data_IF_816227391755
#
_entry.id   IF_816227391755
#
_cell.length_a   1.000
_cell.length_b   1.000
_cell.length_c   1.000
_cell.angle_alpha   90.00
_cell.angle_beta   90.00
_cell.angle_gamma   90.00
#
_symmetry.space_group_name_H-M   'P 1'
#
loop_
_entity.id
_entity.type
_entity.pdbx_description
1 polymer ?
#
# COMPACT_ATOMS: atom_id res chain seq x y z
N UNK A 1 18.18 -34.24 5.43
CA UNK A 1 16.65 -33.95 4.49
C UNK A 1 15.57 -33.40 5.57
N UNK A 2 15.93 -32.35 6.10
CA UNK A 2 14.98 -32.07 7.33
C UNK A 2 14.13 -30.55 6.33
N UNK A 3 12.74 -30.73 6.07
CA UNK A 3 11.73 -29.75 5.55
C UNK A 3 11.30 -29.03 6.57
N UNK A 4 12.24 -27.65 6.93
CA UNK A 4 11.58 -26.79 7.97
C UNK A 4 10.31 -26.26 7.70
N UNK A 5 9.35 -26.75 8.53
CA UNK A 5 7.62 -26.28 8.24
C UNK A 5 7.93 -24.75 8.90
N UNK A 6 7.51 -23.76 7.51
CA UNK A 6 7.72 -22.25 7.89
C UNK A 6 5.91 -22.60 8.38
N UNK A 7 5.33 -22.44 9.13
CA UNK A 7 4.43 -22.64 9.96
C UNK A 7 4.25 -20.42 9.99
N UNK A 8 3.17 -20.05 9.59
CA UNK A 8 2.77 -18.40 9.57
C UNK A 8 2.46 -18.13 11.11
N UNK A 9 3.56 -16.81 11.13
CA UNK A 9 2.98 -16.79 12.55
C UNK A 9 1.69 -16.69 12.76
N UNK A 10 1.00 -17.37 14.24
CA UNK A 10 -0.31 -16.93 14.75
C UNK A 10 -1.03 -15.97 14.05
N UNK A 11 -2.12 -16.16 13.51
CA UNK A 11 -2.69 -14.58 13.73
C UNK A 11 -3.26 -14.44 15.00
N UNK A 12 -2.45 -12.90 15.38
CA UNK A 12 -3.00 -12.52 16.89
C UNK A 12 -4.39 -12.96 17.23
N UNK A 13 -4.74 -13.63 18.22
CA UNK A 13 -6.63 -13.46 18.69
C UNK A 13 -7.16 -11.86 18.38
N UNK A 14 -8.43 -12.54 17.43
CA UNK A 14 -8.87 -11.02 16.79
C UNK A 14 -9.31 -10.33 17.94
N UNK A 15 -8.13 -9.15 17.57
CA UNK A 15 -8.48 -8.12 18.47
C UNK A 15 -9.42 -7.48 18.06
N UNK A 16 -10.55 -7.20 18.73
CA UNK A 16 -12.02 -6.79 18.29
C UNK A 16 -11.60 -5.23 18.17
N UNK A 17 -11.03 -4.87 16.57
CA UNK A 17 -10.81 -3.30 16.39
C UNK A 17 -11.80 -2.36 16.64
N UNK A 18 -13.17 -2.83 16.63
CA UNK A 18 -14.04 -2.03 16.77
C UNK A 18 -14.10 -1.36 17.98
N UNK A 19 -13.46 -1.25 18.99
CA UNK A 19 -13.59 -1.18 20.75
C UNK A 19 -12.50 -0.37 20.53
N UNK A 20 -11.24 -0.28 19.91
CA UNK A 20 -10.43 0.84 19.63
C UNK A 20 -10.69 1.98 19.55
N UNK A 21 -10.58 3.20 20.66
CA UNK A 21 -11.36 4.30 20.60
C UNK A 21 -10.24 5.22 19.90
N UNK A 22 -9.11 4.73 20.61
CA UNK A 22 -7.78 5.66 20.50
C UNK A 22 -6.40 4.77 19.34
N UNK A 23 -6.29 5.59 18.22
CA UNK A 23 -5.21 4.74 17.35
C UNK A 23 -3.67 5.69 17.25
N UNK A 24 -2.94 4.88 16.93
CA UNK A 24 -1.74 5.82 16.84
C UNK A 24 -1.56 5.57 15.03
N UNK A 25 -1.24 6.83 14.98
CA UNK A 25 -0.45 7.02 12.71
C UNK A 25 0.97 7.63 13.27
N UNK A 26 1.66 7.05 12.61
CA UNK A 26 3.06 7.27 12.21
C UNK A 26 2.84 7.81 10.37
N UNK A 27 2.86 9.02 10.47
CA UNK A 27 2.53 9.50 9.14
C UNK A 27 3.87 9.65 8.29
N UNK A 28 4.16 9.28 6.94
CA UNK A 28 4.94 9.49 5.77
C UNK A 28 4.19 10.19 4.97
N UNK A 29 4.89 10.33 4.14
CA UNK A 29 4.31 11.33 2.45
C UNK A 29 3.12 10.72 1.40
N UNK A 30 2.71 11.06 0.83
CA UNK A 30 1.54 11.14 0.55
C UNK A 30 0.45 11.52 0.92
N UNK A 31 -0.88 10.90 0.06
CA UNK A 31 -2.24 11.07 0.46
C UNK A 31 -2.86 9.88 1.26
N UNK A 32 -2.21 9.27 1.53
CA UNK A 32 -3.06 7.77 2.21
C UNK A 32 -2.85 8.37 4.14
N UNK A 33 -2.07 8.75 4.49
CA UNK A 33 -1.92 9.12 5.82
C UNK A 33 -2.92 10.21 6.01
N UNK A 34 -3.55 10.74 4.80
CA UNK A 34 -4.45 11.79 5.23
C UNK A 34 -5.78 11.29 5.20
N UNK A 35 -6.33 10.67 4.12
CA UNK A 35 -7.75 9.68 4.28
C UNK A 35 -7.65 8.29 5.18
N UNK A 36 -6.54 7.61 5.87
CA UNK A 36 -6.82 7.20 6.61
C UNK A 36 -7.44 7.72 8.09
N UNK A 37 -6.63 8.91 8.30
CA UNK A 37 -6.69 9.94 9.03
C UNK A 37 -8.56 10.46 9.34
N UNK A 38 -8.83 11.05 8.05
CA UNK A 38 -9.95 11.12 7.70
C UNK A 38 -11.45 9.74 8.11
N UNK A 39 -10.86 9.30 7.99
CA UNK A 39 -11.70 7.82 7.88
C UNK A 39 -12.16 7.72 8.99
N UNK A 40 -10.50 7.40 9.62
CA UNK A 40 -10.55 7.08 11.08
C UNK A 40 -11.74 8.12 12.18
N UNK A 41 -11.16 9.30 11.97
CA UNK A 41 -12.05 10.82 12.79
C UNK A 41 -13.39 10.12 12.29
N UNK A 42 -13.97 9.85 11.01
CA UNK A 42 -15.22 9.84 10.28
C UNK A 42 -15.72 8.52 11.34
N UNK A 43 -15.27 7.80 11.81
CA UNK A 43 -15.77 6.60 12.86
C UNK A 43 -15.86 6.88 14.18
N UNK A 44 -15.40 8.11 14.49
CA UNK A 44 -15.54 8.65 16.31
C UNK A 44 -14.44 8.29 16.59
N UNK A 45 -13.52 7.62 15.80
CA UNK A 45 -11.70 7.01 16.69
C UNK A 45 -11.31 8.62 16.94
N UNK A 46 -10.49 8.74 17.89
CA UNK A 46 -9.03 9.45 18.07
C UNK A 46 -7.68 9.34 17.66
N UNK A 47 -7.35 9.85 16.58
CA UNK A 47 -5.98 9.35 16.03
C UNK A 47 -4.58 10.87 16.91
N UNK A 48 -4.10 10.02 17.35
CA UNK A 48 -2.67 10.52 17.82
C UNK A 48 -1.43 10.55 16.78
N UNK A 49 -1.19 11.42 15.99
CA UNK A 49 -0.10 11.22 14.91
C UNK A 49 0.90 11.64 15.05
N UNK A 50 2.24 10.86 14.85
CA UNK A 50 2.97 11.00 14.70
C UNK A 50 4.02 11.72 13.07
N UNK A 51 3.66 12.52 12.70
CA UNK A 51 4.08 12.87 11.14
C UNK A 51 5.76 12.93 11.33
N UNK A 52 6.47 12.31 10.41
CA UNK A 52 7.90 12.25 9.78
C UNK A 52 8.28 13.60 8.85
N UNK A 53 8.90 14.04 10.27
CA UNK A 53 9.53 15.72 9.46
C UNK A 53 10.20 15.33 8.06
N UNK A 54 9.87 16.07 7.24
CA UNK A 54 9.63 16.44 5.76
C UNK A 54 8.84 15.43 4.78
N UNK A 55 7.76 14.39 4.97
CA UNK A 55 7.24 13.31 4.77
C UNK A 55 5.82 14.07 5.03
N UNK A 56 5.80 14.03 6.15
CA UNK A 56 4.13 13.93 6.86
C UNK A 56 3.50 15.27 6.10
N UNK A 57 2.35 15.40 5.53
CA UNK A 57 1.72 16.77 5.44
C UNK A 57 1.64 17.64 6.38
N UNK A 58 1.53 18.56 6.24
CA UNK A 58 1.09 19.90 7.79
C UNK A 58 -0.44 19.68 7.74
N UNK A 59 -1.39 19.03 6.66
CA UNK A 59 -2.89 19.43 6.89
C UNK A 59 -3.40 18.04 8.16
N UNK A 60 -2.88 17.18 8.69
CA UNK A 60 -2.83 16.13 9.58
C UNK A 60 -2.71 17.18 10.92
N UNK A 61 -2.40 17.80 10.94
CA UNK A 61 -2.46 18.98 12.85
C UNK A 61 -3.72 19.44 12.45
N UNK A 62 -4.83 19.54 11.39
CA UNK A 62 -5.53 20.32 11.40
C UNK A 62 -7.08 18.75 11.47
N UNK A 63 -6.81 17.70 11.29
CA UNK A 63 -7.31 16.59 11.08
C UNK A 63 -7.17 15.68 12.42
N UNK A 64 -6.01 15.44 13.00
CA UNK A 64 -6.01 14.68 13.99
C UNK A 64 -5.95 15.18 15.54
N UNK A 65 -6.40 14.37 16.23
CA UNK A 65 -6.66 15.21 17.85
C UNK A 65 -5.68 15.56 18.57
N UNK A 66 -4.27 14.96 18.37
CA UNK A 66 -3.29 15.29 18.90
C UNK A 66 -1.90 15.08 17.73
N UNK A 67 -0.96 16.15 17.27
CA UNK A 67 -0.55 15.85 16.03
C UNK A 67 0.88 16.24 16.64
N UNK A 68 2.12 15.37 16.25
CA UNK A 68 3.83 15.64 17.02
C UNK A 68 4.41 15.47 15.46
N UNK A 69 5.33 16.57 15.08
CA UNK A 69 6.42 15.84 14.05
C UNK A 69 7.72 15.61 15.00
N UNK A 70 7.79 14.01 14.52
CA UNK A 70 8.92 12.95 15.09
C UNK A 70 9.35 12.40 14.16
N UNK A 71 11.05 12.32 14.14
CA UNK A 71 12.03 11.89 12.99
C UNK A 71 12.14 10.34 13.61
N UNK A 72 11.89 9.45 12.18
CA UNK A 72 12.21 8.15 12.04
C UNK A 72 12.73 7.29 12.92
N UNK A 73 14.20 7.78 13.58
CA UNK A 73 14.67 6.94 14.61
C UNK A 73 14.85 7.21 15.95
N UNK A 74 13.58 8.16 16.64
CA UNK A 74 13.16 8.11 17.57
C UNK A 74 12.14 7.28 18.10
N UNK A 75 12.51 5.82 18.31
CA UNK A 75 10.90 4.79 18.44
C UNK A 75 11.01 4.80 20.35
N UNK A 76 12.11 5.11 21.19
CA UNK A 76 11.55 5.32 22.52
C UNK A 76 10.86 6.38 22.64
N UNK A 77 11.33 7.42 22.19
CA UNK A 77 10.76 9.20 22.33
C UNK A 77 8.87 8.81 21.41
N UNK A 78 8.85 8.13 21.13
CA UNK A 78 7.44 7.51 20.12
C UNK A 78 6.82 6.90 20.80
N UNK A 79 6.89 5.86 21.36
CA UNK A 79 6.39 4.91 22.20
C UNK A 79 5.95 5.93 23.70
N UNK A 80 6.91 6.26 24.09
CA UNK A 80 6.46 7.33 25.30
C UNK A 80 5.62 8.40 24.91
N UNK A 81 5.15 8.74 24.04
CA UNK A 81 4.57 9.80 23.38
C UNK A 81 3.41 8.90 23.46
N UNK A 82 3.55 7.69 22.52
CA UNK A 82 1.91 7.24 22.40
C UNK A 82 1.21 6.54 23.76
N UNK A 83 2.26 6.26 24.57
CA UNK A 83 1.69 5.95 26.15
C UNK A 83 1.27 6.87 26.79
N UNK A 84 1.76 8.13 26.83
CA UNK A 84 1.48 9.07 27.69
C UNK A 84 0.07 9.73 26.84
N UNK A 85 -0.61 9.47 25.48
CA UNK A 85 -1.80 9.52 24.93
C UNK A 85 -2.35 9.03 25.18
N UNK A 86 -2.22 7.73 25.83
CA UNK A 86 -3.22 6.60 26.09
C UNK A 86 -3.34 5.53 24.56
N UNK A 87 -2.68 5.78 23.86
CA UNK A 87 -2.17 4.88 22.43
C UNK A 87 -1.67 3.44 22.49
N UNK A 88 -2.09 2.06 22.48
CA UNK A 88 -1.95 0.82 22.85
C UNK A 88 -1.87 0.06 21.41
N UNK A 89 -2.68 0.98 20.14
CA UNK A 89 -2.81 0.53 19.08
C UNK A 89 -2.20 1.27 17.65
N UNK A 90 -1.32 0.98 17.12
CA UNK A 90 -0.53 1.86 15.93
C UNK A 90 -1.01 1.24 14.40
N UNK A 91 -0.23 2.01 13.35
CA UNK A 91 -0.13 2.24 12.14
C UNK A 91 0.54 2.92 11.92
N UNK A 92 1.03 2.47 10.30
CA UNK A 92 1.85 3.21 9.42
C UNK A 92 1.08 3.48 8.43
N UNK A 93 1.13 4.51 7.85
CA UNK A 93 0.66 5.14 6.62
C UNK A 93 1.52 5.91 6.10
N UNK A 94 1.78 5.89 4.36
CA UNK A 94 2.39 6.71 3.63
C UNK A 94 3.97 6.14 3.13
N UNK A 95 4.88 6.89 2.37
CA UNK A 95 5.95 6.57 1.86
C UNK A 95 6.93 7.04 2.45
N UNK A 96 8.03 6.04 2.81
CA UNK A 96 8.91 7.06 3.21
C UNK A 96 10.51 6.83 2.41
N UNK A 97 10.50 8.03 1.77
CA UNK A 97 11.87 7.96 0.57
C UNK A 97 13.23 8.01 1.38
N UNK A 98 13.97 6.99 0.92
CA UNK A 98 15.00 6.48 1.16
C UNK A 98 16.38 7.39 0.62
N UNK A 99 15.85 7.90 -0.57
CA UNK A 99 16.60 9.34 -1.30
C UNK A 99 16.97 10.36 -0.13
N UNK A 100 16.11 11.10 0.56
CA UNK A 100 16.44 11.54 1.80
C UNK A 100 17.44 11.45 2.60
N UNK A 101 18.07 10.45 2.79
CA UNK A 101 18.96 9.62 3.81
C UNK A 101 20.47 10.59 3.18
N UNK A 102 20.15 10.94 1.98
CA UNK A 102 21.57 11.54 1.64
C UNK A 102 21.65 13.19 1.63
N UNK A 103 19.76 13.70 1.95
CA UNK A 103 20.16 15.33 2.33
C UNK A 103 21.13 15.78 3.41
N UNK A 104 21.52 16.91 3.44
CA UNK A 104 22.31 17.77 4.50
C UNK A 104 21.25 17.77 5.79
N UNK A 105 22.45 17.21 6.82
CA UNK A 105 21.46 17.31 8.23
C UNK A 105 20.07 16.49 8.45
N UNK A 106 19.72 15.42 7.78
CA UNK A 106 18.94 14.52 7.74
C UNK A 106 19.01 13.69 9.11
N UNK A 107 20.57 13.17 8.84
CA UNK A 107 20.76 12.63 9.91
C UNK A 107 20.79 13.06 11.34
N UNK A 108 20.75 14.19 12.04
CA UNK A 108 20.44 14.83 13.01
C UNK A 108 19.10 14.85 13.34
N UNK A 109 18.26 15.28 12.59
CA UNK A 109 17.23 15.40 12.74
C UNK A 109 16.47 13.64 12.96
N UNK A 110 16.70 13.21 12.12
CA UNK A 110 16.08 11.47 12.27
C UNK A 110 16.84 10.74 13.28
N UNK A 111 18.32 11.12 13.76
CA UNK A 111 19.31 10.47 15.08
C UNK A 111 18.48 9.85 15.83
N UNK A 112 18.91 8.62 15.89
CA UNK A 112 18.13 7.56 16.76
C UNK A 112 18.31 7.46 18.54
N UNK A 113 17.48 7.00 18.77
CA UNK A 113 17.22 7.83 20.42
C UNK A 113 17.73 6.80 21.12
N UNK A 114 18.75 6.57 22.36
CA UNK A 114 19.36 5.75 23.25
C UNK A 114 18.60 4.21 23.15
N UNK A 115 17.48 4.24 22.94
CA UNK A 115 15.97 3.46 22.82
C UNK A 115 16.71 2.29 21.72
N UNK A 116 16.37 3.21 20.29
CA UNK A 116 16.34 2.78 19.43
C UNK A 116 17.87 2.54 19.05
N UNK A 117 19.01 3.06 19.59
CA UNK A 117 20.81 2.56 19.22
C UNK A 117 20.61 1.21 20.26
N UNK A 118 20.45 1.23 21.20
CA UNK A 118 20.61 0.19 22.26
C UNK A 118 19.70 -1.27 21.30
N UNK A 119 18.02 -0.95 20.98
CA UNK A 119 17.62 -2.23 20.47
C UNK A 119 18.14 -2.69 19.07
N UNK A 120 18.54 -1.81 17.95
CA UNK A 120 19.31 -2.27 16.90
C UNK A 120 20.95 -2.57 17.43
N UNK A 121 21.77 -2.40 18.22
CA UNK A 121 22.69 -3.09 18.27
C UNK A 121 22.54 -4.42 18.87
N UNK A 122 21.58 -4.92 19.79
CA UNK A 122 21.36 -5.99 20.31
C UNK A 122 20.57 -6.87 18.99
N UNK A 123 20.02 -6.26 17.94
CA UNK A 123 19.69 -7.33 16.78
C UNK A 123 20.79 -7.25 15.86
N UNK A 124 21.77 -6.08 15.55
CA UNK A 124 22.56 -6.66 14.34
C UNK A 124 23.50 -7.15 14.85
N UNK A 125 24.30 -7.10 16.27
CA UNK A 125 25.41 -7.96 17.08
C UNK A 125 24.95 -9.63 16.77
N UNK A 126 23.59 -9.96 17.28
CA UNK A 126 23.56 -10.98 17.09
C UNK A 126 22.52 -11.42 15.98
N UNK A 127 22.70 -11.04 14.72
CA UNK A 127 21.91 -11.51 13.69
C UNK A 127 22.49 -11.21 12.60
N UNK A 128 23.18 -12.21 11.23
CA UNK A 128 23.79 -11.58 10.23
C UNK A 128 22.74 -12.06 9.58
N UNK A 129 21.45 -10.87 9.22
CA UNK A 129 20.37 -10.59 8.27
C UNK A 129 20.63 -10.09 7.26
N UNK A 130 19.77 -10.51 6.09
CA UNK A 130 20.16 -9.83 4.80
C UNK A 130 19.31 -8.66 5.12
N UNK A 131 19.93 -7.70 4.39
CA UNK A 131 19.38 -6.21 4.01
C UNK A 131 17.76 -5.94 3.36
N UNK A 132 17.22 -7.22 3.14
CA UNK A 132 15.54 -7.23 2.78
C UNK A 132 14.83 -6.03 3.42
N UNK A 133 14.31 -5.10 2.98
CA UNK A 133 13.21 -4.19 3.36
C UNK A 133 12.05 -4.82 4.50
N UNK A 134 11.73 -5.90 4.47
CA UNK A 134 10.66 -6.71 5.10
C UNK A 134 11.34 -6.95 6.74
N UNK A 135 12.70 -7.00 6.56
CA UNK A 135 13.38 -7.43 7.74
C UNK A 135 13.52 -5.94 8.99
N UNK A 136 13.93 -4.76 7.87
CA UNK A 136 14.14 -3.23 8.56
C UNK A 136 12.43 -3.15 9.40
N UNK A 137 11.76 -3.08 8.67
CA UNK A 137 10.38 -3.04 8.73
C UNK A 137 9.63 -3.95 10.09
N UNK A 138 9.83 -5.07 10.01
CA UNK A 138 9.51 -6.29 11.09
C UNK A 138 9.97 -5.61 12.27
N UNK A 139 11.54 -5.11 12.56
CA UNK A 139 12.27 -4.72 13.36
C UNK A 139 11.63 -3.89 13.80
N UNK A 140 10.87 -2.33 13.25
CA UNK A 140 10.54 -1.62 13.44
C UNK A 140 9.25 -1.87 14.23
N UNK A 141 8.59 -2.81 13.58
CA UNK A 141 7.12 -3.39 14.50
C UNK A 141 7.45 -3.63 15.70
N UNK A 142 8.49 -5.02 15.85
CA UNK A 142 9.22 -5.66 17.63
C UNK A 142 9.63 -4.42 18.11
N UNK A 143 10.38 -3.46 17.96
CA UNK A 143 11.05 -2.25 18.42
C UNK A 143 9.18 -1.56 19.11
N UNK A 144 8.42 -1.32 18.57
CA UNK A 144 6.98 -1.12 19.11
C UNK A 144 6.93 -2.08 20.47
N UNK A 145 6.40 -2.77 19.45
CA UNK A 145 5.70 -4.12 20.68
C UNK A 145 6.21 -4.40 21.79
N UNK A 146 7.50 -4.22 21.73
CA UNK A 146 8.73 -4.43 22.86
C UNK A 146 8.19 -3.72 24.03
N UNK A 147 7.92 -2.56 23.44
CA UNK A 147 7.36 -1.11 24.66
C UNK A 147 6.04 -1.39 24.41
N UNK A 148 5.01 -2.14 24.14
CA UNK A 148 3.63 -2.31 24.41
C UNK A 148 2.71 -1.00 23.38
N UNK A 149 3.13 -1.14 22.30
CA UNK A 149 2.28 -0.63 21.46
C UNK A 149 2.60 -1.72 19.92
N UNK A 150 0.99 -2.06 19.70
CA UNK A 150 0.82 -3.08 19.26
C UNK A 150 0.95 -2.64 17.60
N UNK A 151 1.63 -3.16 16.56
CA UNK A 151 1.58 -2.45 15.26
C UNK A 151 0.32 -3.39 14.50
N UNK A 152 -0.78 -2.71 14.19
CA UNK A 152 -1.47 -3.27 12.45
C UNK A 152 -1.85 -2.24 11.54
N UNK A 153 -2.13 -3.17 10.71
CA UNK A 153 -2.53 -2.75 9.26
C UNK A 153 -3.46 -1.52 9.34
N UNK A 154 -3.03 -0.40 8.69
CA UNK A 154 -3.93 1.19 8.60
C UNK A 154 -5.71 -0.01 8.12
N UNK A 155 -5.64 -1.11 7.25
CA UNK A 155 -6.75 -1.02 6.68
C UNK A 155 -7.65 -2.17 7.89
N UNK A 156 -6.29 -2.74 8.94
CA UNK A 156 -7.46 -4.00 9.97
C UNK A 156 -7.97 -2.80 10.16
N UNK A 157 -7.97 -1.21 11.11
CA UNK A 157 -8.22 -0.38 11.39
C UNK A 157 -9.43 0.44 10.65
N UNK A 158 -9.08 0.51 9.22
CA UNK A 158 -10.22 1.05 8.26
C UNK A 158 -10.21 0.60 6.80
N UNK A 159 -11.28 -0.88 7.10
CA UNK A 159 -11.49 -1.78 6.30
C UNK A 159 -11.97 -1.54 4.76
N UNK A 160 -12.82 -0.34 4.95
CA UNK A 160 -14.13 0.67 3.92
C UNK A 160 -12.80 1.20 3.16
N UNK A 161 -11.58 1.14 3.13
CA UNK A 161 -10.65 1.42 2.54
C UNK A 161 -10.17 0.73 1.32
N UNK A 162 -10.36 -0.52 1.36
CA UNK A 162 -9.94 -1.90 0.65
C UNK A 162 -11.23 -1.89 -0.72
N UNK A 163 -11.02 -2.27 -1.59
CA UNK A 163 -11.88 -2.15 -2.84
C UNK A 163 -12.37 -3.16 -2.71
N UNK A 164 -14.08 -3.34 -2.96
CA UNK A 164 -14.33 -4.20 -3.50
C UNK A 164 -14.93 -4.75 -4.69
N UNK A 165 -15.08 -5.69 -4.64
CA UNK A 165 -15.60 -6.97 -5.95
C UNK A 165 -16.13 -5.72 -7.04
N UNK A 166 -15.92 -5.29 -7.90
CA UNK A 166 -16.78 -4.18 -9.10
C UNK A 166 -16.38 -3.79 -10.43
N UNK A 167 -17.18 -3.07 -11.29
CA UNK A 167 -16.57 -2.28 -11.88
C UNK A 167 -16.82 -0.75 -12.04
N UNK A 168 -15.67 -0.08 -11.46
CA UNK A 168 -15.73 1.53 -11.04
C UNK A 168 -15.86 2.14 -12.11
N UNK A 169 -16.18 1.87 -13.41
CA UNK A 169 -16.01 3.64 -14.57
C UNK A 169 -17.14 2.72 -15.74
N UNK A 170 -17.62 3.85 -16.37
CA UNK A 170 -18.86 3.74 -17.41
C UNK A 170 -18.55 2.73 -18.46
N UNK A 171 -17.13 2.45 -19.03
CA UNK A 171 -16.44 1.79 -19.60
C UNK A 171 -16.07 0.46 -19.08
N UNK A 172 -16.55 -0.25 -19.73
CA UNK A 172 -16.00 -2.42 -19.14
C UNK A 172 -14.72 -2.48 -19.88
N UNK A 173 -13.77 -2.99 -19.58
CA UNK A 173 -13.21 -3.47 -20.83
C UNK A 173 -13.40 -4.84 -21.70
N UNK A 174 -12.90 -4.43 -22.85
CA UNK A 174 -13.25 -5.00 -24.03
C UNK A 174 -13.26 -6.49 -24.02
N UNK A 175 -13.52 -7.77 -24.51
CA UNK A 175 -13.27 -9.16 -24.30
C UNK A 175 -11.33 -9.20 -24.81
N UNK A 176 -11.31 -9.01 -25.58
CA UNK A 176 -8.99 -8.73 -26.37
C UNK A 176 -8.54 -8.15 -24.59
N UNK A 177 -9.10 -6.99 -24.17
CA UNK A 177 -8.39 -6.64 -22.96
C UNK A 177 -8.57 -7.63 -21.75
N UNK A 178 -9.95 -7.86 -21.80
CA UNK A 178 -9.86 -9.29 -20.92
C UNK A 178 -9.20 -10.09 -20.83
N UNK A 179 -8.65 -10.46 -21.99
CA UNK A 179 -8.07 -11.81 -22.02
C UNK A 179 -6.50 -11.00 -21.62
N UNK A 180 -6.02 -9.69 -21.95
CA UNK A 180 -4.68 -9.46 -21.95
C UNK A 180 -5.07 -9.42 -19.74
N UNK A 181 -6.11 -9.03 -19.29
CA UNK A 181 -6.01 -8.81 -17.73
C UNK A 181 -5.50 -10.40 -17.22
N UNK A 182 -6.45 -11.39 -17.89
CA UNK A 182 -6.23 -13.11 -17.08
C UNK A 182 -4.66 -13.21 -17.73
N UNK A 183 -4.06 -12.95 -18.43
CA UNK A 183 -2.88 -13.04 -19.17
C UNK A 183 -1.88 -12.15 -17.78
N UNK A 184 -2.12 -11.27 -17.96
CA UNK A 184 -1.68 -10.33 -16.78
C UNK A 184 -1.30 -10.80 -15.49
N UNK A 185 -2.52 -11.19 -15.02
CA UNK A 185 -2.91 -11.59 -13.84
C UNK A 185 -1.60 -12.97 -13.15
N UNK A 186 -1.66 -13.67 -14.29
CA UNK A 186 -0.66 -14.85 -13.52
C UNK A 186 0.39 -14.41 -13.25
N UNK A 187 1.14 -13.05 -14.33
CA UNK A 187 2.30 -13.12 -14.24
C UNK A 187 2.75 -12.03 -13.48
N UNK A 188 1.51 -11.23 -12.95
CA UNK A 188 1.83 -10.13 -11.42
C UNK A 188 1.93 -11.27 -10.57
N UNK A 189 1.01 -11.69 -10.39
CA UNK A 189 1.10 -13.24 -9.28
C UNK A 189 3.00 -13.34 -9.11
N UNK A 190 3.26 -14.18 -10.36
CA UNK A 190 4.62 -15.05 -10.20
C UNK A 190 5.71 -13.74 -10.11
N UNK A 191 5.35 -12.49 -10.16
CA UNK A 191 6.45 -11.30 -9.93
C UNK A 191 6.03 -11.09 -8.63
N UNK A 192 5.26 -10.96 -7.98
CA UNK A 192 4.58 -10.60 -6.70
C UNK A 192 5.43 -12.02 -5.45
N UNK A 193 5.32 -13.22 -6.35
CA UNK A 193 6.05 -14.45 -5.16
C UNK A 193 7.57 -13.84 -5.02
N UNK A 194 8.30 -13.66 -6.41
CA UNK A 194 9.41 -13.38 -6.40
C UNK A 194 9.74 -12.34 -6.24
N UNK A 195 8.96 -11.03 -5.28
CA UNK A 195 9.43 -10.34 -4.86
C UNK A 195 10.18 -8.70 -5.35
N UNK A 196 9.78 -9.17 -6.86
CA UNK A 196 10.28 -8.32 -8.05
C UNK A 196 9.72 -6.59 -7.91
N UNK A 197 8.27 -7.00 -8.25
CA UNK A 197 7.07 -5.53 -8.34
C UNK A 197 5.73 -6.22 -8.18
N UNK A 198 4.64 -5.70 -8.11
CA UNK A 198 3.18 -5.68 -8.31
C UNK A 198 2.16 -5.30 -9.74
N UNK A 199 2.50 -5.10 -10.13
CA UNK A 199 2.17 -4.38 -11.71
C UNK A 199 2.90 -5.32 -13.37
N UNK A 200 1.91 -5.65 -13.89
CA UNK A 200 2.73 -5.34 -15.03
C UNK A 200 1.64 -4.93 -16.32
N UNK A 201 1.88 -4.72 -17.07
CA UNK A 201 1.58 -3.53 -18.29
C UNK A 201 1.88 -4.66 -19.74
N UNK A 202 0.25 -4.99 -20.23
CA UNK A 202 0.27 -5.79 -21.32
C UNK A 202 -0.51 -5.29 -22.19
N UNK A 203 -0.33 -5.72 -23.69
CA UNK A 203 -0.83 -5.53 -25.00
C UNK A 203 -0.97 -6.89 -25.97
N UNK A 204 -2.18 -7.37 -26.02
CA UNK A 204 -2.19 -8.83 -26.87
C UNK A 204 -1.44 -9.33 -26.54
N UNK A 205 -1.62 -10.02 -25.21
CA UNK A 205 -1.01 -10.95 -24.40
C UNK A 205 0.24 -10.71 -24.60
N UNK A 206 1.27 -9.70 -24.84
CA UNK A 206 2.65 -9.69 -24.64
C UNK A 206 2.57 -8.61 -23.50
N UNK A 207 3.86 -8.83 -22.54
CA UNK A 207 4.62 -7.90 -21.73
C UNK A 207 5.27 -6.60 -22.35
N UNK A 208 4.79 -5.52 -21.98
CA UNK A 208 5.47 -4.29 -22.40
C UNK A 208 6.60 -4.08 -21.58
N UNK A 209 6.13 -4.17 -19.90
CA UNK A 209 6.96 -3.64 -19.14
C UNK A 209 6.61 -4.69 -17.51
N UNK A 210 7.16 -4.52 -16.88
CA UNK A 210 6.84 -4.56 -15.41
C UNK A 210 7.70 -3.51 -14.24
N UNK A 211 6.45 -3.49 -13.26
CA UNK A 211 6.58 -2.77 -12.03
C UNK A 211 8.27 -2.99 -11.37
N UNK A 212 9.24 -2.57 -10.94
CA UNK A 212 10.42 -2.91 -10.35
C UNK A 212 10.62 -1.94 -9.25
N UNK A 213 12.26 -1.61 -9.13
CA UNK A 213 12.69 -1.00 -8.20
C UNK A 213 12.12 0.62 -8.46
N UNK A 214 11.67 1.13 -9.41
CA UNK A 214 11.13 2.63 -10.23
C UNK A 214 9.96 2.84 -9.78
N UNK A 215 9.47 1.89 -9.62
CA UNK A 215 7.71 2.01 -8.70
C UNK A 215 6.84 2.16 -10.06
N UNK A 216 5.06 2.21 -9.38
CA UNK A 216 4.40 1.79 -10.69
C UNK A 216 4.57 3.09 -11.73
N UNK A 217 4.45 4.46 -11.09
CA UNK A 217 4.46 5.74 -11.94
C UNK A 217 5.00 5.79 -13.38
N UNK A 218 6.33 5.43 -12.77
CA UNK A 218 7.26 5.10 -13.78
C UNK A 218 7.51 4.18 -14.69
N UNK A 219 6.96 3.05 -13.98
CA UNK A 219 6.67 1.97 -15.45
C UNK A 219 5.73 1.79 -16.14
N UNK A 220 4.53 2.59 -15.74
CA UNK A 220 3.81 3.38 -16.77
C UNK A 220 3.95 4.20 -17.77
N UNK A 221 5.00 5.00 -17.58
CA UNK A 221 5.82 5.84 -18.38
C UNK A 221 5.98 4.89 -19.44
N UNK A 222 7.23 4.40 -18.66
CA UNK A 222 7.98 3.48 -19.92
C UNK A 222 6.80 2.57 -20.83
N UNK A 223 5.99 1.66 -19.98
CA UNK A 223 5.09 1.11 -21.01
C UNK A 223 4.42 1.79 -22.55
N UNK A 224 4.12 2.90 -21.73
CA UNK A 224 3.60 3.67 -22.59
C UNK A 224 4.68 4.37 -23.95
N UNK A 225 6.19 4.26 -23.26
CA UNK A 225 6.99 4.70 -24.56
C UNK A 225 7.39 3.50 -25.49
N UNK A 226 7.33 2.49 -24.90
CA UNK A 226 7.05 1.54 -25.71
C UNK A 226 5.94 1.04 -26.44
N UNK A 227 5.19 1.02 -25.92
CA UNK A 227 3.25 0.99 -26.79
C UNK A 227 3.22 2.59 -28.01
N UNK A 228 3.22 3.08 -28.19
CA UNK A 228 3.09 4.51 -29.38
C UNK A 228 1.33 3.95 -29.62
N UNK A 229 1.06 2.97 -29.83
CA UNK A 229 -0.16 2.74 -30.38
C UNK A 229 -1.28 2.82 -29.17
N UNK A 230 -0.76 3.52 -27.76
CA UNK A 230 -1.64 2.85 -26.49
C UNK A 230 -2.56 2.00 -26.14
N UNK A 231 -3.43 2.29 -25.29
CA UNK A 231 -5.02 1.08 -24.77
C UNK A 231 -4.37 -0.15 -24.45
N UNK A 232 -3.02 0.13 -23.91
CA UNK A 232 -2.20 -1.50 -23.00
C UNK A 232 -3.48 -1.56 -22.15
N UNK A 233 -3.30 -2.34 -20.71
CA UNK A 233 -3.78 -2.96 -19.59
C UNK A 233 -2.40 -3.08 -18.85
N UNK A 234 -3.25 -2.48 -17.62
CA UNK A 234 -2.59 -2.57 -16.23
C UNK A 234 -3.07 -3.43 -15.59
N UNK A 235 -2.67 -4.28 -14.99
CA UNK A 235 -2.62 -5.57 -13.91
C UNK A 235 -1.74 -5.11 -12.53
N UNK A 236 -2.78 -4.45 -11.58
CA UNK A 236 -2.03 -4.88 -9.91
C UNK A 236 -2.44 -5.47 -9.18
N UNK A 237 -1.82 -6.49 -8.60
CA UNK A 237 -2.15 -7.02 -7.69
C UNK A 237 -1.39 -6.95 -6.20
N UNK A 238 -1.63 -7.59 -5.17
CA UNK A 238 -0.82 -7.54 -4.16
C UNK A 238 -0.03 -8.65 -3.77
N UNK A 239 1.12 -8.66 -3.66
CA UNK A 239 2.12 -9.71 -3.61
C UNK A 239 1.90 -10.96 -2.85
N UNK A 240 1.47 -11.94 -2.31
CA UNK A 240 1.03 -13.49 -2.09
C UNK A 240 1.63 -13.37 -0.68
N UNK A 241 2.71 -12.91 -0.32
CA UNK A 241 3.20 -12.80 0.93
C UNK A 241 3.39 -11.50 1.69
N UNK A 242 2.58 -10.37 1.23
CA UNK A 242 2.80 -8.76 1.53
C UNK A 242 2.17 -8.10 2.77
N UNK A 243 3.49 -7.98 3.84
CA UNK A 243 2.82 -7.58 4.88
C UNK A 243 2.13 -6.21 4.87
N UNK A 244 0.25 -6.46 4.68
CA UNK A 244 -0.12 -5.09 4.98
C UNK A 244 -0.12 -4.00 5.82
N UNK A 245 0.78 -4.38 7.34
CA UNK A 245 1.24 -2.96 7.73
C UNK A 245 2.04 -2.41 7.36
N UNK A 246 2.39 -2.18 6.07
CA UNK A 246 3.57 -2.04 5.49
C UNK A 246 3.55 -1.38 4.19
N UNK A 247 2.87 -2.29 3.36
CA UNK A 247 2.80 -1.91 1.60
C UNK A 247 1.62 -2.74 1.68
N UNK A 248 0.34 -1.65 1.49
CA UNK A 248 -0.81 -2.36 0.87
C UNK A 248 -0.93 -1.62 -0.71
N UNK A 249 -1.34 -2.57 -1.88
CA UNK A 249 -0.95 -2.11 -3.03
C UNK A 249 -2.10 -0.63 -2.78
N UNK A 250 -1.61 0.56 -3.45
CA UNK A 250 -2.23 1.78 -3.64
C UNK A 250 -2.61 2.17 -5.50
N UNK A 251 -3.67 2.71 -5.65
CA UNK A 251 -3.75 3.44 -6.79
C UNK A 251 -4.98 4.44 -6.04
N UNK A 252 -5.19 5.99 -6.99
CA UNK A 252 -5.52 7.10 -7.11
C UNK A 252 -5.64 7.81 -7.93
N UNK A 253 -6.24 9.06 -7.92
CA UNK A 253 -6.11 10.23 -9.02
C UNK A 253 -4.88 10.11 -10.19
N UNK A 254 -3.54 10.40 -9.03
CA UNK A 254 -2.64 10.74 -9.69
C UNK A 254 -2.28 9.17 -10.68
N UNK A 255 -2.33 8.13 -10.42
CA UNK A 255 -2.19 6.89 -11.22
C UNK A 255 -2.92 6.61 -12.57
N UNK A 256 -4.23 7.29 -12.25
CA UNK A 256 -4.92 7.73 -13.43
C UNK A 256 -4.72 8.67 -14.54
N UNK A 257 -3.71 9.86 -14.02
CA UNK A 257 -3.50 10.94 -14.81
C UNK A 257 -2.37 10.20 -15.59
N UNK A 258 -1.52 9.48 -15.16
CA UNK A 258 -0.55 9.11 -15.52
C UNK A 258 -0.64 7.87 -16.74
N UNK A 259 -1.73 7.27 -16.39
CA UNK A 259 -1.92 6.14 -17.17
C UNK A 259 -2.96 6.59 -18.26
N UNK A 260 -3.57 7.87 -18.20
CA UNK A 260 -3.76 8.53 -19.14
C UNK A 260 -3.17 9.11 -20.22
N UNK A 261 -2.13 10.00 -20.10
CA UNK A 261 -0.84 10.90 -20.53
C UNK A 261 -0.28 9.52 -21.27
N UNK A 262 0.06 8.46 -20.69
CA UNK A 262 1.27 6.86 -21.27
C UNK A 262 0.03 6.25 -21.90
N UNK A 263 -1.40 6.75 -22.59
CA UNK A 263 -2.14 5.80 -23.14
C UNK A 263 -2.51 4.66 -22.63
N UNK A 264 -2.91 4.18 -21.72
CA UNK A 264 -3.37 3.11 -21.03
C UNK A 264 -4.68 3.22 -21.00
N UNK A 265 -5.35 2.18 -20.98
CA UNK A 265 -7.19 1.85 -20.94
C UNK A 265 -7.52 1.19 -20.19
N UNK A 266 -7.60 0.40 -19.49
CA UNK A 266 -7.30 -0.49 -18.37
C UNK A 266 -6.45 -0.32 -17.27
N UNK A 267 -7.31 -0.76 -16.27
CA UNK A 267 -6.71 -0.69 -14.69
C UNK A 267 -7.85 -2.00 -14.07
N UNK A 268 -6.87 -3.07 -13.83
CA UNK A 268 -7.17 -4.19 -12.91
C UNK A 268 -6.42 -4.42 -11.78
N UNK A 269 -7.29 -4.08 -10.76
CA UNK A 269 -6.99 -4.19 -9.78
C UNK A 269 -7.73 -5.31 -8.40
N UNK A 270 -6.78 -6.09 -7.78
CA UNK A 270 -7.11 -7.12 -6.44
C UNK A 270 -8.22 -6.00 -5.56
N UNK A 271 -9.08 -6.64 -5.85
CA UNK A 271 -10.49 -6.33 -4.87
C UNK A 271 -9.37 -7.13 -3.14
N UNK A 272 -10.12 -6.40 -1.64
CA UNK A 272 -10.33 -6.41 -0.76
C UNK A 272 -8.37 -6.59 -0.57
N UNK A 273 -7.53 -6.37 -1.14
CA UNK A 273 -6.40 -6.60 -1.04
C UNK A 273 -5.63 -4.69 -1.90
N UNK A 274 -6.46 -3.86 -2.47
CA UNK A 274 -5.86 -2.86 -2.68
C UNK A 274 -6.75 -1.09 -2.14
N UNK A 275 -6.33 -0.21 -2.11
CA UNK A 275 -6.99 0.71 -1.26
C UNK A 275 -7.00 1.85 -2.75
N UNK A 276 -8.28 2.04 -2.65
CA UNK A 276 -8.17 2.95 -4.15
C UNK A 276 -8.87 4.64 -3.46
N UNK A 277 -7.63 5.44 -3.31
CA UNK A 277 -7.66 6.75 -2.83
C UNK A 277 -8.27 7.74 -3.52
N UNK A 278 -9.69 8.69 -2.54
CA UNK A 278 -9.82 9.93 -3.67
C UNK A 278 -10.61 9.04 -4.47
N UNK A 279 -11.71 7.82 -4.87
CA UNK A 279 -12.27 7.26 -6.27
C UNK A 279 -12.94 8.02 -6.77
N UNK A 280 -13.86 9.06 -6.29
CA UNK A 280 -14.75 9.88 -6.95
C UNK A 280 -14.10 10.82 -8.50
N UNK A 281 -13.06 11.76 -7.96
CA UNK A 281 -12.04 12.05 -8.67
C UNK A 281 -10.88 11.30 -9.47
N UNK A 282 -10.79 9.97 -8.95
CA UNK A 282 -10.03 8.73 -10.17
C UNK A 282 -11.25 8.62 -10.88
N UNK A 283 -12.24 8.17 -10.84
CA UNK A 283 -13.28 7.45 -12.00
C UNK A 283 -13.64 8.98 -12.57
N UNK A 284 -13.87 10.30 -12.06
CA UNK A 284 -14.50 11.46 -13.45
C UNK A 284 -13.23 11.10 -14.27
N UNK A 285 -11.84 11.31 -14.17
CA UNK A 285 -10.70 11.34 -14.36
C UNK A 285 -10.46 9.99 -15.82
N UNK A 286 -10.54 8.82 -15.25
CA UNK A 286 -10.43 7.56 -16.16
C UNK A 286 -12.08 7.77 -17.27
N UNK A 287 -13.26 7.98 -16.71
CA UNK A 287 -14.59 8.27 -17.90
C UNK A 287 -14.18 9.09 -18.63
N UNK A 288 -13.39 10.36 -17.78
CA UNK A 288 -13.50 11.51 -19.22
C UNK A 288 -12.20 11.02 -20.24
N UNK A 289 -11.35 9.99 -19.85
CA UNK A 289 -10.08 9.23 -20.39
C UNK A 289 -10.55 8.51 -21.17
N UNK A 290 -11.77 7.89 -20.81
CA UNK A 290 -11.91 6.22 -21.54
C UNK A 290 -11.54 4.95 -21.13
N UNK A 291 -10.72 5.46 -19.79
CA UNK A 291 -10.09 3.90 -19.24
C UNK A 291 -10.96 3.45 -18.53
N UNK A 292 -11.01 2.14 -18.44
CA UNK A 292 -11.69 1.39 -17.63
C UNK A 292 -11.07 0.87 -16.31
N UNK A 293 -11.92 1.01 -14.95
CA UNK A 293 -10.91 0.49 -13.83
C UNK A 293 -11.97 -1.25 -13.43
N UNK A 294 -11.13 -2.14 -13.36
CA UNK A 294 -11.93 -3.29 -12.55
C UNK A 294 -11.54 -3.55 -11.15
N UNK A 295 -12.42 -4.19 -10.01
CA UNK A 295 -11.43 -4.72 -9.18
C UNK A 295 -12.21 -6.54 -8.95
N UNK A 296 -10.98 -7.23 -9.10
CA UNK A 296 -11.07 -8.18 -9.12
C UNK A 296 -10.96 -9.24 -8.13
N UNK A 297 -11.32 -10.64 -7.77
CA UNK A 297 -11.19 -11.76 -6.83
C UNK A 297 -10.36 -12.77 -7.52
N UNK A 298 -10.17 -13.72 -7.21
CA UNK A 298 -9.43 -14.73 -7.90
C UNK A 298 -10.41 -15.53 -8.74
N UNK A 299 -11.40 -15.76 -8.08
CA UNK A 299 -12.11 -16.94 -8.60
C UNK A 299 -12.99 -16.30 -10.23
N UNK A 300 -12.76 -14.56 -10.42
CA UNK A 300 -12.88 -14.46 -11.29
C UNK A 300 -12.04 -14.25 -12.30
N UNK A 301 -10.83 -14.88 -12.28
CA UNK A 301 -10.20 -15.42 -13.84
C UNK A 301 -10.02 -17.08 -13.85
N UNK A 302 -11.34 -17.52 -13.29
CA UNK A 302 -12.18 -19.06 -13.78
C UNK A 302 -13.21 -18.28 -14.52
N UNK A 303 -13.90 -17.21 -15.07
CA UNK A 303 -14.67 -17.09 -16.02
C UNK A 303 -13.84 -16.84 -17.41
N UNK A 304 -14.83 -17.45 -18.14
CA UNK A 304 -14.74 -16.56 -19.55
C UNK A 304 -14.72 -15.61 -19.77
N UNK A 305 -13.29 -14.99 -20.56
CA UNK A 305 -13.61 -13.34 -20.74
C UNK A 305 -14.94 -12.61 -21.73
N UNK A 306 -16.04 -13.26 -21.96
CA UNK A 306 -17.14 -13.04 -22.86
C UNK A 306 -18.02 -13.22 -21.64
N UNK A 307 -18.15 -14.00 -20.74
CA UNK A 307 -18.80 -13.40 -19.24
C UNK A 307 -18.45 -12.63 -18.80
N UNK A 308 -16.94 -12.29 -18.73
CA UNK A 308 -16.54 -10.95 -17.87
C UNK A 308 -16.76 -9.65 -18.71
N UNK A 309 -16.80 -9.58 -20.13
CA UNK A 309 -17.03 -8.59 -20.94
C UNK A 309 -18.42 -8.30 -20.94
N UNK A 310 -19.61 -8.84 -20.13
CA UNK A 310 -20.96 -9.00 -20.28
C UNK A 310 -21.14 -7.94 -18.94
N UNK A 311 -20.14 -7.70 -17.82
CA UNK A 311 -20.20 -7.05 -16.64
C UNK A 311 -21.83 -7.59 -15.80
N UNK A 312 -22.14 -8.87 -16.16
CA UNK A 312 -22.92 -9.94 -15.00
C UNK A 312 -22.22 -10.07 -13.96
N UNK A 313 -21.29 -10.07 -13.51
CA UNK A 313 -19.89 -10.70 -12.68
C UNK A 313 -20.15 -9.94 -11.58
N UNK A 314 -20.09 -8.25 -12.04
CA UNK A 314 -20.01 -7.05 -11.37
C UNK A 314 -21.25 -7.09 -10.03
N UNK A 315 -22.60 -7.58 -10.10
CA UNK A 315 -23.83 -8.12 -9.28
C UNK A 315 -23.15 -8.52 -8.51
N UNK A 316 -23.02 -9.92 -8.51
CA UNK A 316 -23.40 -10.89 -7.86
C UNK A 316 -22.33 -11.39 -6.30
#
# INVERSE_FOLDING_TARGET
>A
MHHGDTTAPPRSEELDLSKIKRIGLIAGWGRFPIVLAETLKAAGREVVCLGVPDHADPCLKDICDVFRYMGLGKFGKATNFFHRHGVRHATMAGKFHKIRLYDPGFLWRQAPDFYTIRFFATHFLFRRSDCKDDSLLMTVVRAFENRGVTMAAGVDFAPELLVERQLFTKRAPTPAQWQDILFGWKIAREMGRLDIGQSVYIKNRAVLAVEAIEGTDEAIKRAGTLCKSGKFVIVKVAKPFQDMRFDVPTVGPRTIRIMAEAGAQVLAIEAKKTIFLDPEEAIKIADAHKISIVALIEDDLNLPANVLASGQWAGA
#
